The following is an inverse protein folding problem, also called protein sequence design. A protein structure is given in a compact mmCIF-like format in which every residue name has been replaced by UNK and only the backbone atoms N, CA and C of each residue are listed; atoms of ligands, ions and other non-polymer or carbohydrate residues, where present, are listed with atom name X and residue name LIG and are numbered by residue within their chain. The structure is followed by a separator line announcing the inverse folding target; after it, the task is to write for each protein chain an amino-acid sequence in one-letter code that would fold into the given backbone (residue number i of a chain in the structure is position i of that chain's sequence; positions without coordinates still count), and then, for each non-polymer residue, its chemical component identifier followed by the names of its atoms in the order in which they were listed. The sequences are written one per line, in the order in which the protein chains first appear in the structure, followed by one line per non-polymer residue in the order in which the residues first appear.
data_IF_728373525527
#
_entry.id   IF_728373525527
#
_cell.length_a   1.000
_cell.length_b   1.000
_cell.length_c   1.000
_cell.angle_alpha   90.00
_cell.angle_beta   90.00
_cell.angle_gamma   90.00
#
_symmetry.space_group_name_H-M   'P 1'
#
loop_
_entity.id
_entity.type
_entity.pdbx_description
1 polymer ?
#
# COMPACT_ATOMS: atom_id res chain seq x y z
N UNK A 1 8.02 -5.22 14.36
CA UNK A 1 8.51 -3.81 13.65
C UNK A 1 7.32 -4.35 12.59
N UNK A 2 6.66 -3.71 11.91
CA UNK A 2 5.96 -4.01 10.17
C UNK A 2 6.74 -3.74 8.90
N UNK A 3 6.70 -5.38 8.64
CA UNK A 3 7.70 -5.45 7.49
C UNK A 3 7.37 -4.15 6.30
N UNK A 4 7.86 -3.55 5.78
CA UNK A 4 8.13 -2.58 4.63
C UNK A 4 7.42 -3.15 3.55
N UNK A 5 6.54 -2.17 2.80
CA UNK A 5 5.74 -3.16 1.65
C UNK A 5 6.74 -3.56 0.14
N UNK A 6 7.96 -2.65 0.34
CA UNK A 6 8.96 -3.10 -0.26
C UNK A 6 9.96 -4.48 -0.20
N UNK A 7 9.89 -4.37 1.37
CA UNK A 7 10.47 -6.08 1.17
C UNK A 7 9.36 -7.04 0.90
N UNK A 8 8.56 -7.09 0.75
CA UNK A 8 7.09 -8.22 1.02
C UNK A 8 7.19 -7.83 -0.86
N UNK A 9 7.36 -7.12 -1.89
CA UNK A 9 7.36 -7.18 -2.54
C UNK A 9 8.52 -7.56 -3.48
N UNK A 10 9.79 -7.56 -2.78
CA UNK A 10 11.05 -8.34 -3.15
C UNK A 10 10.89 -9.72 -2.77
N UNK A 11 9.84 -10.12 -1.68
CA UNK A 11 9.76 -11.41 -1.64
C UNK A 11 8.90 -12.25 -2.57
N UNK A 12 7.86 -11.52 -2.76
CA UNK A 12 7.09 -12.05 -4.04
C UNK A 12 7.95 -12.16 -5.30
N UNK A 13 8.77 -11.21 -5.57
CA UNK A 13 9.61 -11.12 -6.85
C UNK A 13 10.42 -12.77 -7.31
N UNK A 14 11.48 -12.60 -6.03
CA UNK A 14 11.84 -13.36 -5.75
C UNK A 14 11.69 -15.26 -5.79
N UNK A 15 10.69 -15.22 -4.91
CA UNK A 15 9.75 -16.60 -5.03
C UNK A 15 9.15 -16.63 -6.50
N UNK A 16 8.65 -15.95 -7.24
CA UNK A 16 8.27 -15.88 -8.87
C UNK A 16 9.64 -16.24 -9.23
N UNK A 17 10.91 -15.66 -9.73
CA UNK A 17 12.09 -16.25 -10.12
C UNK A 17 12.11 -17.70 -9.56
N UNK A 18 11.54 -17.87 -9.03
CA UNK A 18 12.23 -19.86 -8.52
C UNK A 18 13.11 -19.69 -7.17
N UNK A 19 13.41 -18.40 -6.14
CA UNK A 19 14.30 -18.88 -5.27
C UNK A 19 13.91 -19.17 -3.99
N UNK A 20 13.73 -20.11 -3.13
CA UNK A 20 13.62 -20.34 -1.65
C UNK A 20 13.95 -19.14 -0.57
N UNK A 21 13.37 -18.29 -0.44
CA UNK A 21 13.27 -17.77 0.85
C UNK A 21 13.34 -18.44 1.74
N UNK A 22 14.39 -18.71 2.97
CA UNK A 22 15.21 -19.46 4.05
C UNK A 22 14.39 -18.53 5.26
N UNK A 23 14.42 -16.81 5.28
CA UNK A 23 14.39 -16.55 6.24
C UNK A 23 14.62 -14.80 5.44
N UNK A 24 13.03 -13.97 6.89
CA UNK A 24 12.87 -12.73 6.65
C UNK A 24 13.54 -11.99 7.36
N UNK A 25 14.05 -11.12 7.82
CA UNK A 25 14.60 -10.40 8.95
C UNK A 25 15.72 -11.03 9.46
N UNK A 26 16.61 -11.17 8.74
CA UNK A 26 17.72 -12.71 9.04
C UNK A 26 19.13 -11.81 9.82
N UNK A 27 19.09 -12.15 11.53
CA UNK A 27 19.59 -11.60 12.05
C UNK A 27 21.73 -11.82 11.58
N UNK A 28 22.39 -10.66 11.41
CA UNK A 28 23.72 -10.96 11.31
C UNK A 28 24.02 -10.83 12.26
N UNK A 29 24.83 -12.39 12.62
CA UNK A 29 25.84 -12.35 14.06
C UNK A 29 26.82 -12.49 13.68
N UNK A 30 28.09 -12.11 14.71
CA UNK A 30 29.66 -11.71 14.69
C UNK A 30 29.91 -12.47 16.24
N UNK A 31 30.25 -14.09 16.43
CA UNK A 31 30.43 -14.73 17.92
C UNK A 31 28.75 -14.54 17.85
N UNK A 32 28.49 -14.48 19.06
CA UNK A 32 27.35 -14.26 20.01
C UNK A 32 26.54 -13.17 20.09
N UNK A 33 26.98 -11.96 19.58
CA UNK A 33 26.15 -10.90 19.14
C UNK A 33 25.78 -10.80 18.18
N UNK A 34 24.49 -10.14 17.56
CA UNK A 34 23.69 -9.43 16.62
C UNK A 34 24.50 -8.02 16.54
N UNK A 35 24.97 -7.69 15.56
CA UNK A 35 25.69 -6.75 14.45
C UNK A 35 24.73 -5.90 13.86
N UNK A 36 23.83 -6.45 12.94
CA UNK A 36 23.29 -6.03 11.61
C UNK A 36 21.55 -7.15 11.54
N UNK A 37 21.26 -6.43 10.59
CA UNK A 37 20.08 -7.58 10.36
C UNK A 37 20.02 -7.37 8.52
N UNK A 38 19.89 -8.79 7.61
CA UNK A 38 19.36 -8.62 6.16
C UNK A 38 18.27 -9.22 6.32
N UNK A 39 17.58 -8.14 5.11
CA UNK A 39 16.19 -7.98 5.08
C UNK A 39 15.78 -9.53 4.52
N UNK A 40 16.39 -10.18 3.36
CA UNK A 40 16.36 -11.43 2.96
C UNK A 40 17.18 -12.25 2.58
N UNK A 41 17.43 -13.37 3.76
CA UNK A 41 18.18 -14.42 3.19
C UNK A 41 17.14 -15.72 1.70
N UNK A 42 18.06 -15.57 0.83
CA UNK A 42 17.10 -16.27 -0.24
C UNK A 42 18.22 -17.57 -0.69
N UNK A 43 18.26 -18.82 -0.97
CA UNK A 43 18.60 -19.42 -1.61
C UNK A 43 18.10 -19.98 -3.20
N UNK A 44 19.06 -19.57 -3.85
CA UNK A 44 18.64 -20.14 -5.25
C UNK A 44 20.63 -21.22 -5.29
N UNK A 45 20.06 -22.10 -6.49
CA UNK A 45 21.43 -22.58 -6.52
C UNK A 45 22.20 -21.35 -7.62
N UNK A 46 23.98 -22.04 -6.70
CA UNK A 46 24.44 -22.82 -5.92
C UNK A 46 24.92 -22.33 -4.43
N UNK A 47 23.69 -21.64 -3.96
CA UNK A 47 23.86 -20.91 -2.83
C UNK A 47 24.10 -19.69 -2.50
N UNK A 48 23.67 -19.42 -0.70
CA UNK A 48 22.51 -18.35 -0.61
C UNK A 48 23.28 -16.83 -0.68
N UNK A 49 22.00 -16.13 -1.20
CA UNK A 49 21.56 -14.72 -0.86
C UNK A 49 21.39 -13.83 -0.32
N UNK A 50 22.35 -12.78 0.38
CA UNK A 50 21.95 -11.98 1.42
C UNK A 50 21.23 -10.60 0.84
N UNK A 51 19.91 -10.65 0.82
CA UNK A 51 19.24 -9.44 0.32
C UNK A 51 19.08 -8.16 0.81
N UNK A 52 19.98 -7.04 0.79
CA UNK A 52 19.05 -5.78 1.08
C UNK A 52 18.14 -4.96 0.20
N UNK A 53 17.09 -4.17 0.72
CA UNK A 53 15.94 -4.04 -0.22
C UNK A 53 15.48 -2.68 0.32
N UNK A 54 15.81 -1.79 -0.88
CA UNK A 54 15.49 -0.26 -0.73
C UNK A 54 14.27 -0.40 -1.16
N UNK A 55 13.18 1.15 -0.47
CA UNK A 55 11.88 1.14 -0.70
C UNK A 55 11.75 1.78 -2.29
N UNK A 56 13.13 2.79 -2.00
CA UNK A 56 13.13 3.57 -3.50
C UNK A 56 14.46 3.52 -4.51
N UNK A 57 15.55 4.21 -4.61
CA UNK A 57 16.41 4.12 -5.33
C UNK A 57 17.31 3.72 -4.39
N UNK A 58 18.27 2.44 -5.08
CA UNK A 58 19.34 1.99 -4.43
C UNK A 58 20.61 2.88 -4.45
N UNK A 59 21.24 3.55 -3.17
CA UNK A 59 22.58 4.07 -2.67
C UNK A 59 23.64 3.69 -2.70
N UNK A 60 24.80 4.30 -2.74
CA UNK A 60 25.90 3.52 -2.29
C UNK A 60 26.50 2.81 -1.30
N UNK A 61 25.24 3.70 0.13
CA UNK A 61 25.51 2.81 1.77
C UNK A 61 24.83 1.51 1.44
N UNK A 62 23.61 1.57 0.48
CA UNK A 62 23.43 0.35 0.70
C UNK A 62 23.61 -0.83 0.03
N UNK A 63 24.55 -0.19 -0.90
CA UNK A 63 25.69 -1.08 -1.60
C UNK A 63 26.51 -1.60 -0.66
N UNK A 64 27.09 -1.00 0.37
CA UNK A 64 27.94 -1.20 1.41
C UNK A 64 27.61 -2.20 1.99
N UNK A 65 26.16 -1.99 2.69
CA UNK A 65 25.73 -2.44 3.97
C UNK A 65 25.45 -3.92 3.53
N UNK A 66 24.52 -4.23 2.48
CA UNK A 66 24.25 -5.31 1.22
C UNK A 66 25.93 -6.39 1.47
N UNK A 67 27.03 -5.36 1.12
CA UNK A 67 28.24 -6.35 0.80
C UNK A 67 28.93 -6.85 2.32
N UNK A 68 28.50 -5.87 3.50
CA UNK A 68 29.39 -6.11 4.33
C UNK A 68 28.57 -7.10 5.12
N UNK A 69 27.27 -7.20 5.65
CA UNK A 69 26.24 -8.18 5.95
C UNK A 69 26.27 -9.38 5.61
N UNK A 70 26.38 -9.27 4.07
CA UNK A 70 26.27 -10.72 3.31
C UNK A 70 28.03 -11.06 3.91
N UNK A 71 28.89 -10.68 4.01
CA UNK A 71 29.82 -11.26 4.19
C UNK A 71 30.23 -11.92 5.20
N UNK A 72 29.61 -10.93 6.67
CA UNK A 72 29.74 -11.38 7.82
C UNK A 72 28.96 -12.85 7.96
N UNK A 73 27.99 -13.03 7.32
CA UNK A 73 27.19 -14.53 7.21
C UNK A 73 28.02 -14.95 6.31
N UNK A 74 28.33 -15.12 5.48
CA UNK A 74 28.78 -16.23 4.51
C UNK A 74 27.97 -16.40 3.18
N UNK A 75 27.29 -15.33 2.86
CA UNK A 75 26.50 -15.75 1.80
C UNK A 75 27.06 -14.75 0.57
N UNK A 76 26.28 -14.63 -0.95
CA UNK A 76 26.13 -13.55 -1.88
C UNK A 76 25.46 -12.56 -1.75
N UNK A 77 26.05 -11.16 -1.62
CA UNK A 77 25.60 -9.77 -1.43
C UNK A 77 24.71 -9.60 -2.59
N UNK A 78 23.42 -9.19 -2.32
CA UNK A 78 22.35 -8.60 -3.06
C UNK A 78 21.66 -7.28 -2.84
N UNK A 79 21.88 -6.18 -3.55
CA UNK A 79 20.33 -5.75 -3.32
C UNK A 79 19.17 -4.87 -4.49
N UNK A 80 18.05 -4.83 -3.95
CA UNK A 80 16.81 -4.67 -4.95
C UNK A 80 16.79 -3.24 -4.52
N UNK A 81 15.63 -2.80 -5.61
CA UNK A 81 15.25 -1.38 -5.06
C UNK A 81 14.89 -0.94 -6.66
N UNK A 82 14.25 0.61 -6.27
CA UNK A 82 13.32 0.92 -7.63
C UNK A 82 14.28 1.81 -8.77
N UNK A 83 15.19 1.17 -8.93
CA UNK A 83 16.83 1.33 -9.63
C UNK A 83 17.67 2.02 -8.77
N UNK A 84 18.55 2.63 -9.36
CA UNK A 84 20.37 3.40 -9.18
C UNK A 84 19.69 4.72 -8.59
N UNK A 85 20.22 5.17 -7.51
CA UNK A 85 20.19 6.99 -7.26
C UNK A 85 21.37 7.49 -7.76
N UNK A 86 22.26 6.74 -8.27
CA UNK A 86 23.64 7.47 -8.98
C UNK A 86 24.73 6.30 -9.50
N UNK A 87 25.32 6.83 -10.62
CA UNK A 87 26.31 6.15 -11.25
C UNK A 87 27.07 5.15 -10.47
N UNK A 88 27.64 5.87 -9.66
CA UNK A 88 28.69 5.27 -8.51
C UNK A 88 27.94 4.65 -7.46
N UNK A 89 26.90 4.79 -7.49
CA UNK A 89 26.29 3.30 -6.45
C UNK A 89 26.62 2.20 -7.76
N UNK A 90 25.68 2.19 -8.71
CA UNK A 90 26.01 1.01 -9.35
C UNK A 90 27.57 0.53 -10.23
N UNK A 91 28.72 1.34 -10.38
CA UNK A 91 29.87 1.23 -10.24
C UNK A 91 30.80 0.68 -9.04
N UNK A 92 30.26 0.36 -7.78
CA UNK A 92 30.55 0.07 -6.43
C UNK A 92 30.02 -1.41 -6.77
N UNK A 93 28.59 -1.16 -6.81
CA UNK A 93 28.06 -2.49 -6.48
C UNK A 93 28.99 -4.25 -7.40
N UNK A 94 29.04 -3.18 -9.17
CA UNK A 94 29.56 -3.91 -10.27
C UNK A 94 31.23 -4.73 -9.84
N UNK A 95 32.17 -3.36 -8.65
CA UNK A 95 33.34 -3.75 -8.45
C UNK A 95 33.37 -4.76 -7.29
N UNK A 96 32.25 -4.59 -6.12
CA UNK A 96 32.35 -5.68 -5.15
C UNK A 96 31.42 -6.62 -5.31
N UNK A 97 31.16 -7.36 -6.52
CA UNK A 97 30.53 -8.47 -7.11
C UNK A 97 29.21 -8.46 -6.31
N UNK A 98 28.67 -7.49 -6.03
CA UNK A 98 27.14 -7.25 -5.06
C UNK A 98 25.84 -7.43 -6.43
N UNK A 99 24.75 -8.53 -6.57
CA UNK A 99 23.92 -8.88 -7.32
C UNK A 99 23.04 -7.56 -7.18
N UNK A 100 22.30 -7.54 -8.03
CA UNK A 100 21.12 -6.58 -8.11
C UNK A 100 20.09 -6.98 -9.13
N UNK A 101 18.79 -6.97 -8.46
CA UNK A 101 17.43 -7.02 -9.70
C UNK A 101 16.79 -5.23 -8.94
N UNK A 102 16.28 -4.75 -9.69
CA UNK A 102 16.08 -3.42 -9.87
C UNK A 102 14.39 -3.62 -10.16
N UNK A 103 13.31 -3.21 -9.30
CA UNK A 103 11.83 -3.76 -9.30
C UNK A 103 11.55 -3.03 -11.57
N UNK A 104 11.98 -2.16 -11.77
CA UNK A 104 11.80 -1.41 -12.58
C UNK A 104 11.94 -2.59 -14.25
N UNK A 105 13.04 -3.36 -13.68
CA UNK A 105 13.67 -4.54 -14.55
C UNK A 105 12.31 -5.47 -15.09
N UNK A 106 11.71 -6.16 -13.59
CA UNK A 106 11.60 -7.30 -13.25
C UNK A 106 9.60 -7.26 -13.33
N UNK A 107 9.40 -5.57 -12.87
CA UNK A 107 7.95 -5.33 -13.01
C UNK A 107 7.78 -4.82 -14.26
N UNK A 108 7.20 -6.06 -15.34
CA UNK A 108 6.62 -5.76 -16.79
C UNK A 108 5.10 -5.80 -16.25
N UNK A 109 3.90 -5.23 -15.68
CA UNK A 109 3.13 -5.30 -15.64
C UNK A 109 2.35 -4.92 -17.34
N UNK A 110 1.38 -5.87 -17.14
CA UNK A 110 0.81 -6.01 -18.82
C UNK A 110 -0.28 -5.17 -18.90
N UNK A 111 -0.63 -4.41 -19.69
CA UNK A 111 -1.92 -3.60 -19.79
C UNK A 111 -3.42 -4.33 -19.51
N UNK A 112 -3.35 -5.61 -19.21
CA UNK A 112 -4.39 -6.02 -17.98
C UNK A 112 -4.31 -6.07 -17.05
N UNK A 113 -3.37 -6.95 -16.57
CA UNK A 113 -2.99 -6.42 -15.08
C UNK A 113 -2.78 -5.16 -14.69
N UNK A 114 -2.49 -3.69 -15.13
CA UNK A 114 -2.91 -2.69 -14.47
C UNK A 114 -4.07 -2.10 -14.69
N UNK A 115 -5.06 -2.40 -15.79
CA UNK A 115 -6.30 -2.47 -16.22
C UNK A 115 -7.41 -3.17 -14.87
N UNK A 116 -6.76 -4.11 -14.80
CA UNK A 116 -7.15 -5.23 -13.38
C UNK A 116 -7.60 -4.20 -11.95
N UNK A 117 -6.41 -4.08 -12.10
CA UNK A 117 -5.32 -3.21 -10.52
C UNK A 117 -6.36 -1.58 -10.30
N UNK A 118 -6.30 -1.01 -11.32
CA UNK A 118 -6.72 0.46 -11.44
C UNK A 118 -9.05 0.00 -11.50
N UNK A 119 -9.01 -1.49 -12.06
CA UNK A 119 -10.66 -1.11 -11.96
C UNK A 119 -10.84 -1.69 -10.56
N UNK A 120 -9.88 -2.74 -9.93
CA UNK A 120 -10.10 -3.04 -8.13
C UNK A 120 -10.74 -2.04 -7.30
N UNK A 121 -8.96 -0.84 -7.61
CA UNK A 121 -9.12 0.59 -6.87
C UNK A 121 -10.14 0.95 -7.13
N UNK A 122 -10.75 1.42 -7.36
CA UNK A 122 -12.33 2.05 -8.29
C UNK A 122 -13.48 1.31 -8.02
N UNK A 123 -13.43 0.26 -8.11
CA UNK A 123 -14.46 -0.69 -7.56
C UNK A 123 -14.59 -0.72 -5.75
N UNK A 124 -13.23 -0.68 -5.46
CA UNK A 124 -13.70 -0.92 -3.77
C UNK A 124 -13.89 0.58 -3.14
N UNK A 125 -13.21 1.75 -3.88
CA UNK A 125 -13.67 2.92 -3.20
C UNK A 125 -15.16 3.27 -4.04
N UNK A 126 -15.73 2.60 -5.02
CA UNK A 126 -17.22 3.29 -5.54
C UNK A 126 -17.89 2.15 -4.37
N UNK A 127 -17.32 0.72 -4.24
CA UNK A 127 -18.38 0.15 -3.12
C UNK A 127 -18.90 0.52 -1.72
N UNK A 128 -17.69 1.40 -1.04
CA UNK A 128 -17.41 1.94 -0.07
C UNK A 128 -18.30 3.33 0.28
N UNK A 129 -18.09 4.03 -1.28
CA UNK A 129 -18.51 5.47 -1.30
C UNK A 129 -20.55 4.80 -1.30
N UNK A 130 -20.80 3.65 -2.08
CA UNK A 130 -22.52 3.13 -2.37
C UNK A 130 -22.65 2.83 -0.57
N UNK A 131 -21.80 1.99 0.13
CA UNK A 131 -22.52 1.59 1.15
C UNK A 131 -22.25 2.84 2.61
N UNK A 132 -21.68 3.96 2.06
CA UNK A 132 -21.73 4.93 2.90
C UNK A 132 -22.83 5.85 2.89
N UNK A 133 -23.68 5.89 1.74
CA UNK A 133 -25.03 6.35 1.89
C UNK A 133 -25.99 5.72 2.25
N UNK A 134 -26.86 6.35 2.88
CA UNK A 134 -27.92 5.88 4.34
C UNK A 134 -29.13 6.23 3.68
N UNK A 135 -29.81 5.11 2.64
CA UNK A 135 -31.18 5.78 2.50
C UNK A 135 -32.28 5.89 3.08
N UNK A 136 -32.44 6.73 3.81
CA UNK A 136 -33.37 7.26 4.96
C UNK A 136 -34.25 8.75 4.36
N UNK A 137 -35.42 9.13 4.79
CA UNK A 137 -36.14 10.16 4.53
C UNK A 137 -35.61 11.29 5.10
N UNK A 138 -34.86 11.29 6.40
CA UNK A 138 -34.42 12.37 6.90
C UNK A 138 -33.10 13.01 6.28
N UNK A 139 -32.51 12.03 4.95
CA UNK A 139 -31.56 12.78 4.47
C UNK A 139 -32.29 13.95 3.42
N UNK A 140 -33.48 13.27 2.79
CA UNK A 140 -33.95 14.29 1.82
C UNK A 140 -34.22 15.53 2.81
N UNK A 141 -34.53 15.51 4.14
CA UNK A 141 -34.66 17.28 4.64
C UNK A 141 -33.67 17.73 5.28
N UNK A 142 -32.38 16.69 4.87
CA UNK A 142 -30.99 17.60 4.97
C UNK A 142 -30.86 17.70 3.42
N UNK A 143 -31.44 17.46 2.64
CA UNK A 143 -30.93 17.71 1.21
C UNK A 143 -31.80 18.89 0.62
N UNK A 144 -32.81 19.14 1.18
CA UNK A 144 -33.80 20.18 0.62
C UNK A 144 -33.51 21.51 1.71
N UNK A 145 -32.92 21.41 2.97
CA UNK A 145 -32.57 22.30 3.61
C UNK A 145 -31.15 23.21 2.56
N UNK A 146 -31.33 24.31 2.24
CA UNK A 146 -29.95 24.77 1.66
C UNK A 146 -28.87 24.76 2.40
N UNK A 147 -28.81 24.46 4.28
CA UNK A 147 -27.38 24.36 4.89
C UNK A 147 -27.76 23.31 5.93
N UNK A 148 -26.96 22.99 6.51
CA UNK A 148 -26.78 22.31 7.87
C UNK A 148 -28.05 23.04 9.09
N UNK A 149 -27.86 24.80 9.50
CA UNK A 149 -28.58 24.99 10.45
C UNK A 149 -29.53 24.85 9.89
N UNK A 150 -30.48 25.23 8.92
CA UNK A 150 -31.84 25.15 8.15
C UNK A 150 -31.84 23.16 8.41
N UNK A 151 -31.20 22.33 8.54
CA UNK A 151 -31.56 20.80 8.95
C UNK A 151 -31.85 20.97 10.24
N UNK A 152 -30.65 21.34 11.06
CA UNK A 152 -31.09 21.51 12.59
C UNK A 152 -31.92 22.05 12.85
N UNK A 153 -32.56 23.07 12.54
CA UNK A 153 -33.69 23.45 12.91
C UNK A 153 -34.98 22.31 12.68
N UNK A 154 -35.17 21.94 10.91
CA UNK A 154 -35.97 21.14 11.02
C UNK A 154 -35.76 19.57 11.92
N UNK A 155 -35.18 18.98 11.74
CA UNK A 155 -34.89 17.52 12.27
C UNK A 155 -34.29 17.28 13.91
N UNK A 156 -33.90 18.76 14.07
CA UNK A 156 -33.10 18.56 15.65
C UNK A 156 -32.13 18.57 15.82
N UNK A 157 -30.93 18.95 16.58
CA UNK A 157 -29.67 18.77 16.88
C UNK A 157 -29.36 17.24 16.92
N UNK A 158 -29.98 16.93 17.93
CA UNK A 158 -29.35 15.25 18.11
C UNK A 158 -29.65 14.05 17.25
N UNK A 159 -30.72 14.66 16.48
CA UNK A 159 -31.29 14.25 15.57
C UNK A 159 -30.62 14.05 13.77
N UNK A 160 -30.34 15.18 13.89
CA UNK A 160 -29.15 15.51 12.83
C UNK A 160 -27.96 14.84 12.87
N UNK A 161 -27.06 14.74 14.14
CA UNK A 161 -25.70 14.17 14.58
C UNK A 161 -25.59 12.85 14.22
N UNK A 162 -27.21 12.32 14.93
CA UNK A 162 -27.40 10.41 14.79
C UNK A 162 -27.22 10.46 13.21
N UNK A 163 -27.70 10.91 12.46
CA UNK A 163 -27.72 10.63 10.37
C UNK A 163 -26.80 11.17 10.51
N UNK A 164 -26.01 12.16 10.56
CA UNK A 164 -24.02 12.45 10.24
C UNK A 164 -23.59 11.26 10.25
N UNK A 165 -23.80 10.66 12.06
CA UNK A 165 -22.69 9.78 12.31
C UNK A 165 -23.50 8.14 11.30
N UNK A 166 -24.39 8.11 11.11
CA UNK A 166 -24.62 7.11 10.50
C UNK A 166 -24.11 7.06 8.77
N UNK A 167 -23.94 8.08 8.26
CA UNK A 167 -23.53 8.32 6.74
C UNK A 167 -22.14 8.27 6.90
N UNK A 168 -21.44 7.73 8.25
CA UNK A 168 -19.84 8.38 8.11
C UNK A 168 -19.34 9.40 7.73
N UNK A 169 -19.64 10.67 7.81
CA UNK A 169 -19.57 11.36 7.59
C UNK A 169 -18.58 12.23 8.72
N UNK A 170 -17.56 12.65 8.42
CA UNK A 170 -16.56 13.19 9.16
C UNK A 170 -16.40 14.06 8.16
N UNK A 171 -16.39 15.47 7.70
CA UNK A 171 -15.95 15.90 6.63
C UNK A 171 -16.87 18.02 6.47
N UNK A 172 -16.27 18.22 5.51
CA UNK A 172 -16.88 19.76 5.45
C UNK A 172 -18.89 19.51 4.90
N UNK A 173 -19.21 20.77 5.27
CA UNK A 173 -20.55 20.79 4.93
C UNK A 173 -21.03 20.91 3.84
N UNK A 174 -20.47 20.85 2.60
CA UNK A 174 -20.38 20.66 1.29
C UNK A 174 -20.39 18.80 1.20
N UNK A 175 -19.82 18.55 1.11
CA UNK A 175 -19.68 17.20 1.12
C UNK A 175 -20.67 16.42 2.01
N UNK A 176 -21.16 17.40 3.13
CA UNK A 176 -22.09 16.38 3.81
C UNK A 176 -23.34 16.50 3.16
N UNK A 177 -23.74 17.78 2.73
CA UNK A 177 -25.07 18.33 2.01
C UNK A 177 -25.05 17.08 0.80
N UNK A 178 -23.92 17.17 -0.39
CA UNK A 178 -24.02 16.20 -1.69
C UNK A 178 -24.69 14.61 -1.35
N UNK A 179 -23.58 14.59 0.06
CA UNK A 179 -24.07 13.02 0.34
C UNK A 179 -25.74 12.72 1.04
N UNK A 180 -25.81 13.62 1.58
CA UNK A 180 -27.71 13.63 1.49
C UNK A 180 -28.52 14.04 0.75
N UNK A 181 -28.15 14.45 -0.23
CA UNK A 181 -28.82 14.68 -1.39
C UNK A 181 -29.02 13.18 -2.46
N UNK A 182 -27.34 12.65 -2.14
CA UNK A 182 -27.70 11.40 -3.00
C UNK A 182 -27.97 10.41 -2.25
N UNK A 183 -28.16 10.41 -1.01
CA UNK A 183 -28.76 9.51 0.48
C UNK A 183 -30.20 9.22 0.42
N UNK A 184 -31.13 10.71 -0.07
CA UNK A 184 -32.17 10.86 -0.30
C UNK A 184 -32.68 10.42 -1.90
N UNK A 185 -31.80 11.00 -2.81
CA UNK A 185 -32.20 10.17 -3.92
C UNK A 185 -32.35 8.76 -3.81
N UNK A 186 -31.29 7.98 -3.60
CA UNK A 186 -31.19 6.27 -3.41
C UNK A 186 -32.65 6.32 -2.77
N UNK A 187 -33.12 6.72 -1.33
CA UNK A 187 -33.97 6.38 -1.08
C UNK A 187 -35.53 6.62 -1.77
N UNK A 188 -35.08 7.71 -2.31
CA UNK A 188 -36.15 7.95 -3.35
C UNK A 188 -36.67 6.80 -4.93
N UNK A 189 -35.59 6.73 -4.96
CA UNK A 189 -35.27 5.03 -5.57
C UNK A 189 -36.14 4.07 -5.69
N UNK A 190 -35.48 3.44 -4.29
CA UNK A 190 -35.67 2.35 -3.72
C UNK A 190 -37.05 1.83 -2.97
N UNK A 191 -37.87 3.13 -2.76
CA UNK A 191 -39.13 3.72 -2.56
C UNK A 191 -40.12 3.28 -4.04
N UNK A 192 -39.64 3.72 -5.05
CA UNK A 192 -40.63 3.75 -6.21
C UNK A 192 -40.08 2.17 -6.90
N UNK A 193 -38.95 1.51 -6.23
CA UNK A 193 -39.09 0.15 -6.99
C UNK A 193 -39.49 -0.95 -6.38
N UNK A 194 -41.03 -0.35 -5.90
CA UNK A 194 -42.25 -1.40 -5.16
C UNK A 194 -42.67 -1.97 -6.52
N UNK A 195 -42.07 -3.26 -6.78
CA UNK A 195 -43.02 -4.03 -7.60
C UNK A 195 -44.31 -4.27 -6.97
#
# INVERSE_FOLDING_TARGET
MRRARSERLAEEVLRSMGFEVVSVNAPVKVGDKEVAEVDLLVKPPPGPLAVEVKSGKVDVSAVRQAYANAKAIGAEPMVMGSGWANEEAKLLADKLGVKYLMFEDVMVASKEELYDVVKGAVTEVLVRFINSLYPDERACVIAEAGSLEEAEKALGKEELRKLLKRMGRAGGSEAVLAAARLSCLLWKLLKGVKG
#
